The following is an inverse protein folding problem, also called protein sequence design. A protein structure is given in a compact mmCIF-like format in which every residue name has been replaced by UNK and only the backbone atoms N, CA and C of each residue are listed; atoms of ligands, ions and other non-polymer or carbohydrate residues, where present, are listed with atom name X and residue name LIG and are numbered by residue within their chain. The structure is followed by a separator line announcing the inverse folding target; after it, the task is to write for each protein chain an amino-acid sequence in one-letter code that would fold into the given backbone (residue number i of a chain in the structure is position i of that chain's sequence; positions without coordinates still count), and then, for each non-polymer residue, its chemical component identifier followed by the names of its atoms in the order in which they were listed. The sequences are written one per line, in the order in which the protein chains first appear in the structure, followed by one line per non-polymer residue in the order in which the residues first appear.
data_IF_668236783105
#
_entry.id   IF_668236783105
#
_cell.length_a   1.000
_cell.length_b   1.000
_cell.length_c   1.000
_cell.angle_alpha   90.00
_cell.angle_beta   90.00
_cell.angle_gamma   90.00
#
_symmetry.space_group_name_H-M   'P 1'
#
loop_
_entity.id
_entity.type
_entity.pdbx_description
1 polymer ?
#
# COMPACT_ATOMS: atom_id res chain seq x y z
N UNK A 1 -43.88 22.88 10.45
CA UNK A 1 -43.16 21.30 10.45
C UNK A 1 -42.06 21.32 10.33
N UNK A 2 -41.52 20.93 11.30
CA UNK A 2 -39.76 20.63 11.83
C UNK A 2 -39.28 19.64 11.33
N UNK A 3 -38.55 19.09 10.18
CA UNK A 3 -37.88 18.00 9.76
C UNK A 3 -37.12 17.69 11.60
N UNK A 4 -37.66 16.72 11.95
CA UNK A 4 -36.50 16.21 12.93
C UNK A 4 -35.83 15.20 12.53
N UNK A 5 -34.59 15.52 12.30
CA UNK A 5 -33.58 14.77 11.68
C UNK A 5 -33.16 13.86 12.74
N UNK A 6 -33.36 12.53 12.75
CA UNK A 6 -32.87 11.70 13.77
C UNK A 6 -30.97 11.07 13.25
N UNK A 7 -30.74 12.14 14.32
CA UNK A 7 -29.36 11.40 14.78
C UNK A 7 -28.91 9.75 15.01
N UNK A 8 -28.50 9.15 14.02
CA UNK A 8 -27.95 7.57 14.37
C UNK A 8 -26.19 7.89 14.81
N UNK A 9 -25.67 7.40 15.74
CA UNK A 9 -24.68 7.60 16.59
C UNK A 9 -23.98 6.19 16.02
N UNK A 10 -22.80 5.94 15.21
CA UNK A 10 -21.58 4.73 14.80
C UNK A 10 -20.65 4.70 15.46
N UNK A 11 -20.71 3.10 16.03
CA UNK A 11 -18.98 2.79 16.76
C UNK A 11 -18.30 2.66 15.81
N UNK A 12 -17.03 2.24 15.67
CA UNK A 12 -16.10 1.75 14.72
C UNK A 12 -15.73 0.38 15.49
N UNK A 13 -15.71 -0.74 15.39
CA UNK A 13 -15.25 -1.90 16.21
C UNK A 13 -13.91 -1.88 15.52
N UNK A 14 -12.86 -1.60 14.60
CA UNK A 14 -11.86 -1.82 13.93
C UNK A 14 -10.60 -0.88 14.35
N UNK A 15 -9.76 -0.60 14.29
CA UNK A 15 -8.80 0.24 14.25
C UNK A 15 -8.76 0.87 13.46
N UNK A 16 -9.41 2.35 13.23
CA UNK A 16 -9.96 3.45 12.73
C UNK A 16 -8.39 4.40 12.04
N UNK A 17 -8.65 4.70 11.14
CA UNK A 17 -7.56 5.83 10.25
C UNK A 17 -7.52 7.22 11.11
N UNK A 18 -6.42 7.58 10.98
CA UNK A 18 -6.28 9.00 11.42
C UNK A 18 -6.15 8.99 13.06
N UNK A 19 -6.52 8.25 13.97
CA UNK A 19 -5.63 7.84 15.26
C UNK A 19 -4.61 7.81 15.54
N UNK A 20 -3.96 8.66 16.47
CA UNK A 20 -2.60 8.77 16.70
C UNK A 20 -1.72 7.43 17.29
N UNK A 21 -2.84 6.45 17.72
CA UNK A 21 -2.25 5.00 17.82
C UNK A 21 -2.41 3.96 16.66
N UNK A 22 -3.04 4.52 15.89
CA UNK A 22 -3.55 3.55 15.01
C UNK A 22 -2.17 2.77 14.31
N UNK A 23 -1.41 3.69 13.59
CA UNK A 23 -0.12 3.78 12.75
C UNK A 23 0.75 2.91 13.62
N UNK A 24 0.84 2.65 15.21
CA UNK A 24 1.73 2.23 16.35
C UNK A 24 1.19 0.62 16.38
N UNK A 25 -0.11 0.23 16.49
CA UNK A 25 -0.81 -1.00 16.93
C UNK A 25 -1.04 -1.89 15.42
N UNK A 26 -1.23 -1.12 14.72
CA UNK A 26 -0.74 -2.09 13.15
C UNK A 26 0.80 -2.51 12.96
N UNK A 27 1.61 -1.49 12.95
CA UNK A 27 3.19 -1.90 12.85
C UNK A 27 3.67 -2.47 14.11
N UNK A 28 2.94 -3.00 15.47
CA UNK A 28 3.42 -3.57 16.25
C UNK A 28 2.56 -5.11 16.01
N UNK A 29 1.90 -5.42 15.56
CA UNK A 29 0.92 -6.74 15.19
C UNK A 29 1.85 -7.32 14.14
N UNK A 30 2.11 -6.25 12.86
CA UNK A 30 3.01 -7.01 11.91
C UNK A 30 4.23 -7.94 12.42
N UNK A 31 5.21 -6.89 13.43
CA UNK A 31 6.03 -6.91 14.36
C UNK A 31 5.54 -8.52 14.52
N UNK A 32 4.96 -8.19 15.86
CA UNK A 32 4.43 -9.80 16.26
C UNK A 32 4.11 -11.05 15.24
N UNK A 33 3.66 -10.76 14.19
CA UNK A 33 3.44 -11.79 13.40
C UNK A 33 4.71 -12.83 12.44
N UNK A 34 5.91 -11.27 12.48
CA UNK A 34 6.91 -11.51 12.07
C UNK A 34 7.92 -12.62 13.34
N UNK A 35 7.23 -12.53 14.74
CA UNK A 35 7.96 -13.42 15.52
C UNK A 35 7.51 -14.55 15.61
N UNK A 36 5.85 -14.47 15.50
CA UNK A 36 5.18 -15.92 15.38
C UNK A 36 5.55 -16.42 14.28
N UNK A 37 6.25 -16.33 13.14
CA UNK A 37 6.75 -16.54 12.51
C UNK A 37 7.34 -18.39 11.92
N UNK A 38 6.84 -19.05 11.63
CA UNK A 38 7.69 -20.35 11.54
C UNK A 38 9.48 -20.59 11.21
N UNK A 39 9.84 -20.37 11.96
CA UNK A 39 11.58 -20.39 11.86
C UNK A 39 12.06 -21.35 10.61
N UNK A 40 10.98 -22.27 10.02
CA UNK A 40 11.87 -23.17 8.89
C UNK A 40 11.46 -21.44 7.58
N UNK A 41 10.67 -20.53 7.52
CA UNK A 41 10.70 -19.59 6.53
C UNK A 41 11.02 -17.96 7.28
N UNK A 42 12.19 -18.09 6.93
CA UNK A 42 13.22 -16.39 7.69
C UNK A 42 12.63 -15.64 6.54
N UNK A 43 12.55 -14.99 5.53
CA UNK A 43 12.43 -14.47 4.42
C UNK A 43 10.81 -14.06 4.73
N UNK A 44 9.81 -14.96 5.41
CA UNK A 44 8.71 -13.97 5.57
C UNK A 44 8.26 -13.49 6.63
N UNK A 45 9.44 -13.73 7.78
CA UNK A 45 9.71 -13.16 8.78
C UNK A 45 9.86 -12.02 8.53
N UNK A 46 11.45 -11.90 7.96
CA UNK A 46 11.56 -10.49 7.54
C UNK A 46 11.08 -9.91 7.01
N UNK A 47 10.32 -9.78 5.65
CA UNK A 47 9.59 -9.67 5.03
C UNK A 47 8.22 -9.11 5.30
N UNK A 48 8.12 -9.69 6.52
CA UNK A 48 6.45 -9.21 7.10
C UNK A 48 6.85 -8.18 8.42
N UNK A 49 8.20 -7.66 8.54
CA UNK A 49 8.87 -7.17 9.58
C UNK A 49 9.02 -5.77 8.74
N UNK A 50 10.33 -5.76 7.58
CA UNK A 50 10.91 -4.71 7.52
C UNK A 50 10.11 -4.47 5.85
N UNK A 51 9.31 -5.28 5.20
CA UNK A 51 8.74 -4.67 4.03
C UNK A 51 7.51 -3.64 3.70
N UNK A 52 6.88 -3.44 5.08
CA UNK A 52 5.90 -2.95 5.03
C UNK A 52 6.02 -1.32 5.16
N UNK A 53 5.44 0.22 4.47
CA UNK A 53 5.32 0.71 4.69
C UNK A 53 3.76 1.39 5.20
N UNK A 54 3.53 1.89 6.43
CA UNK A 54 2.14 1.84 6.90
C UNK A 54 1.14 0.31 6.32
N UNK A 55 0.23 0.51 5.23
CA UNK A 55 -0.34 -0.20 5.40
C UNK A 55 -0.10 -0.82 3.88
N UNK A 56 0.96 -0.37 2.98
CA UNK A 56 1.83 -1.06 1.63
C UNK A 56 2.77 -1.61 2.02
N UNK A 57 2.57 -2.97 1.41
CA UNK A 57 3.33 -4.33 1.38
C UNK A 57 4.30 -4.02 -0.20
N UNK A 58 5.42 -3.62 0.36
CA UNK A 58 6.72 -3.44 -1.16
C UNK A 58 7.70 -4.44 -0.69
N UNK A 59 7.73 -5.74 -1.58
CA UNK A 59 8.70 -6.55 -1.71
C UNK A 59 8.75 -7.24 -2.96
N UNK A 60 9.91 -7.72 -3.66
CA UNK A 60 10.46 -8.39 -5.04
C UNK A 60 11.19 -9.46 -4.70
N UNK A 61 10.89 -10.34 -5.80
CA UNK A 61 11.94 -11.59 -6.15
C UNK A 61 12.92 -11.50 -7.22
N UNK A 62 13.77 -12.48 -7.30
CA UNK A 62 14.80 -12.61 -8.51
C UNK A 62 14.03 -13.12 -9.76
N UNK A 63 13.06 -13.67 -9.46
CA UNK A 63 12.14 -14.16 -10.80
C UNK A 63 10.40 -14.20 -10.56
N UNK A 64 10.04 -14.37 -11.93
CA UNK A 64 8.19 -14.50 -11.35
C UNK A 64 7.74 -15.84 -10.56
N UNK A 65 8.79 -17.12 -10.74
CA UNK A 65 8.15 -17.61 -9.72
C UNK A 65 7.98 -18.12 -8.24
N UNK A 66 9.81 -16.91 -8.11
CA UNK A 66 9.78 -17.09 -6.77
C UNK A 66 9.02 -15.90 -5.90
N UNK A 67 8.66 -15.07 -6.98
CA UNK A 67 7.44 -14.08 -6.76
C UNK A 67 6.41 -14.38 -6.19
N UNK A 68 5.90 -15.49 -6.98
CA UNK A 68 4.12 -16.39 -7.36
C UNK A 68 4.65 -17.16 -5.87
N UNK A 69 5.84 -17.70 -5.29
CA UNK A 69 5.57 -18.78 -4.50
C UNK A 69 5.70 -17.52 -3.08
N UNK A 70 6.22 -16.62 -2.41
CA UNK A 70 6.45 -15.37 -1.89
C UNK A 70 5.22 -14.85 -1.95
N UNK A 71 4.21 -14.83 -2.69
CA UNK A 71 2.94 -13.91 -2.59
C UNK A 71 2.11 -14.38 -2.05
N UNK A 72 2.08 -15.65 -2.06
CA UNK A 72 1.10 -17.05 -1.56
C UNK A 72 1.36 -17.31 -0.25
N UNK A 73 2.45 -17.21 0.11
CA UNK A 73 2.92 -17.49 1.45
C UNK A 73 2.81 -16.20 2.03
N UNK A 74 3.13 -15.28 1.79
CA UNK A 74 2.87 -14.01 2.55
C UNK A 74 0.79 -13.69 2.90
N UNK A 75 0.73 -14.11 1.84
CA UNK A 75 -1.50 -14.48 1.73
C UNK A 75 -1.42 -15.28 2.98
N UNK A 76 -1.07 -16.21 3.29
CA UNK A 76 -1.51 -17.65 3.64
C UNK A 76 -1.29 -17.05 5.11
N UNK A 77 0.10 -16.64 5.03
CA UNK A 77 0.18 -16.60 6.84
C UNK A 77 -0.58 -15.40 7.21
N UNK A 78 -0.84 -14.20 6.30
CA UNK A 78 -1.11 -12.88 6.91
C UNK A 78 -2.96 -12.91 7.07
N UNK A 79 -3.56 -13.32 5.52
CA UNK A 79 -4.76 -13.91 6.06
C UNK A 79 -5.48 -14.56 7.60
N UNK A 80 -4.63 -15.57 8.19
CA UNK A 80 -4.47 -16.44 8.98
C UNK A 80 -4.79 -15.56 10.30
N UNK A 81 -4.24 -14.52 10.27
CA UNK A 81 -4.08 -13.67 10.91
C UNK A 81 -4.64 -12.24 11.10
N UNK A 82 -5.73 -12.23 10.24
CA UNK A 82 -6.73 -11.14 10.22
C UNK A 82 -6.24 -10.04 9.02
N UNK A 83 -5.07 -10.03 8.39
CA UNK A 83 -4.29 -9.30 7.54
C UNK A 83 -4.71 -9.71 5.74
N UNK A 84 -5.50 -8.90 5.74
CA UNK A 84 -5.89 -9.38 3.94
C UNK A 84 -5.42 -8.96 3.12
N UNK A 85 -4.64 -9.02 2.35
CA UNK A 85 -3.67 -8.02 1.56
C UNK A 85 -4.46 -8.27 0.33
N UNK A 86 -4.62 -6.84 -0.35
CA UNK A 86 -5.57 -6.72 -1.53
C UNK A 86 -4.68 -5.75 -2.54
N UNK A 87 -5.30 -5.43 -3.35
CA UNK A 87 -4.97 -4.64 -4.60
C UNK A 87 -3.26 -4.51 -5.29
N UNK A 88 -2.81 -5.96 -5.25
CA UNK A 88 -1.69 -6.58 -5.82
C UNK A 88 -1.39 -5.34 -6.91
N UNK A 89 0.08 -5.05 -7.41
CA UNK A 89 0.67 -4.29 -8.17
C UNK A 89 2.23 -5.44 -8.12
N UNK A 90 2.11 -5.32 -9.85
CA UNK A 90 3.77 -6.02 -10.18
C UNK A 90 4.51 -5.64 -11.59
N UNK A 91 5.75 -4.90 -12.12
CA UNK A 91 6.06 -5.07 -12.91
C UNK A 91 6.29 -6.39 -14.03
N UNK A 92 5.47 -7.66 -13.58
CA UNK A 92 4.98 -8.88 -14.04
C UNK A 92 3.52 -9.08 -14.46
N UNK A 93 3.35 -9.30 -15.87
CA UNK A 93 2.15 -9.37 -15.77
C UNK A 93 1.81 -10.80 -16.07
N UNK A 94 2.56 -11.95 -15.44
CA UNK A 94 2.61 -13.46 -15.48
C UNK A 94 2.36 -13.58 -13.94
N UNK A 95 2.94 -12.84 -13.01
CA UNK A 95 2.91 -12.62 -11.86
C UNK A 95 0.90 -12.18 -11.03
N UNK A 96 0.62 -10.98 -12.23
CA UNK A 96 -0.69 -10.41 -11.64
C UNK A 96 -1.44 -11.21 -11.88
N UNK A 97 -1.35 -11.90 -13.64
CA UNK A 97 -2.37 -13.26 -13.69
C UNK A 97 -2.91 -14.63 -12.53
N UNK A 98 -1.15 -14.95 -12.37
CA UNK A 98 -1.56 -15.50 -11.88
C UNK A 98 -1.91 -15.52 -10.41
N UNK A 99 -1.91 -14.15 -9.84
CA UNK A 99 -2.71 -13.74 -8.41
C UNK A 99 -4.02 -13.84 -8.47
N UNK A 100 -4.43 -13.41 -9.75
CA UNK A 100 -5.73 -13.00 -10.13
C UNK A 100 -6.81 -14.24 -9.98
N UNK A 101 -5.96 -15.46 -10.94
CA UNK A 101 -6.25 -16.92 -10.69
C UNK A 101 -6.92 -17.74 -9.23
N UNK A 102 -5.69 -17.16 -9.04
CA UNK A 102 -5.43 -18.18 -7.38
C UNK A 102 -6.63 -17.92 -6.21
N UNK A 103 -6.78 -16.79 -6.44
CA UNK A 103 -6.99 -15.94 -5.13
C UNK A 103 -8.31 -15.04 -4.99
N UNK A 104 -9.31 -15.89 -6.25
CA UNK A 104 -10.57 -15.46 -6.84
C UNK A 104 -11.21 -14.37 -6.08
N UNK A 105 -10.04 -13.30 -5.58
CA UNK A 105 -10.48 -11.67 -5.30
C UNK A 105 -11.79 -11.02 -6.70
N UNK A 106 -12.88 -11.16 -5.57
CA UNK A 106 -13.47 -10.10 -6.09
C UNK A 106 -13.74 -9.01 -6.83
N UNK A 107 -12.31 -8.39 -6.35
CA UNK A 107 -12.40 -7.09 -6.78
C UNK A 107 -11.34 -7.33 -7.89
N UNK A 108 -11.19 -6.69 -8.97
CA UNK A 108 -10.48 -6.63 -10.37
C UNK A 108 -9.05 -6.09 -9.67
N UNK A 109 -8.12 -7.01 -9.67
CA UNK A 109 -6.41 -6.50 -9.21
C UNK A 109 -6.33 -5.21 -10.05
N UNK A 110 -6.28 -4.14 -9.54
CA UNK A 110 -6.34 -2.75 -10.01
C UNK A 110 -5.00 -2.92 -10.79
N UNK A 111 -5.00 -3.00 -12.24
CA UNK A 111 -4.96 -2.51 -13.77
C UNK A 111 -4.39 -0.35 -13.31
N UNK A 112 -3.90 -0.34 -12.41
CA UNK A 112 -4.12 0.95 -12.26
C UNK A 112 -3.64 2.02 -13.07
N UNK A 113 -4.55 2.23 -14.42
CA UNK A 113 -3.61 3.15 -15.36
C UNK A 113 -2.74 4.41 -14.46
N UNK A 114 -1.53 5.05 -15.09
CA UNK A 114 -0.45 5.46 -14.70
C UNK A 114 -1.20 7.03 -13.83
N UNK A 115 -2.37 7.54 -14.30
CA UNK A 115 -3.16 8.23 -13.82
C UNK A 115 -3.43 7.99 -11.89
N UNK A 116 -3.99 7.08 -11.66
CA UNK A 116 -4.39 6.62 -10.35
C UNK A 116 -3.06 5.60 -9.23
N UNK A 117 -2.18 6.06 -9.91
CA UNK A 117 -0.67 5.34 -9.43
C UNK A 117 -0.91 5.70 -7.64
N UNK A 118 -0.39 4.52 -6.94
CA UNK A 118 -0.28 4.46 -5.34
C UNK A 118 0.80 5.95 -5.21
N UNK A 119 0.90 6.92 -4.67
CA UNK A 119 1.84 7.36 -4.52
C UNK A 119 2.03 7.72 -3.31
N UNK A 120 3.51 7.16 -2.97
CA UNK A 120 4.18 7.55 -1.78
C UNK A 120 5.36 8.58 -1.92
N UNK A 121 4.75 9.82 -1.25
CA UNK A 121 5.52 10.74 -0.86
C UNK A 121 5.72 11.22 -2.43
N UNK A 122 4.65 11.72 -3.24
CA UNK A 122 4.58 12.09 -4.56
C UNK A 122 5.69 11.35 -5.50
N UNK A 123 6.05 10.23 -5.19
CA UNK A 123 6.02 9.43 -6.21
C UNK A 123 5.54 8.45 -6.78
N UNK A 124 5.37 8.44 -8.11
CA UNK A 124 4.59 7.22 -8.83
C UNK A 124 5.83 6.07 -9.42
N UNK A 125 4.93 4.53 -8.24
CA UNK A 125 5.75 3.63 -9.16
C UNK A 125 4.76 3.13 -11.13
N UNK A 126 5.52 3.46 -12.29
CA UNK A 126 5.60 3.13 -13.49
C UNK A 126 5.51 1.12 -13.40
N UNK A 127 4.78 0.53 -12.73
CA UNK A 127 5.30 -0.72 -12.63
C UNK A 127 5.84 -1.59 -14.51
N UNK A 128 5.31 -0.92 -15.38
CA UNK A 128 5.42 -1.44 -16.64
C UNK A 128 6.61 -1.64 -17.18
N UNK A 129 7.01 -0.50 -16.80
CA UNK A 129 8.58 0.34 -17.52
C UNK A 129 9.36 -0.27 -16.07
N UNK A 130 8.48 -0.43 -14.97
CA UNK A 130 9.70 -0.60 -13.52
C UNK A 130 10.37 1.14 -13.82
N UNK A 131 9.67 1.87 -13.29
CA UNK A 131 10.70 3.38 -13.54
C UNK A 131 9.62 4.19 -12.00
N UNK A 132 10.23 4.83 -11.14
CA UNK A 132 9.94 5.85 -10.22
C UNK A 132 9.65 7.00 -11.20
N UNK A 133 8.66 7.94 -11.31
CA UNK A 133 7.95 8.99 -11.88
C UNK A 133 7.64 9.78 -10.76
N UNK A 134 8.43 11.64 -10.85
CA UNK A 134 7.74 11.83 -10.53
C UNK A 134 6.93 13.28 -11.47
N UNK A 135 5.86 13.26 -10.88
CA UNK A 135 4.81 14.08 -11.90
C UNK A 135 4.84 15.04 -11.21
N UNK A 136 5.60 16.38 -11.97
CA UNK A 136 5.87 17.75 -11.45
C UNK A 136 5.35 18.87 -12.51
N UNK A 137 4.14 19.21 -11.94
CA UNK A 137 3.72 20.83 -12.40
C UNK A 137 3.93 21.91 -11.87
N UNK A 138 4.91 22.25 -11.85
CA UNK A 138 5.39 23.49 -11.36
C UNK A 138 4.53 24.85 -12.08
N UNK A 139 3.09 25.34 -11.40
CA UNK A 139 3.09 26.39 -11.62
C UNK A 139 3.20 27.88 -10.83
N UNK A 140 4.37 28.61 -11.78
CA UNK A 140 4.66 29.87 -10.91
C UNK A 140 3.63 30.76 -11.59
N UNK A 141 2.78 31.35 -10.77
CA UNK A 141 2.04 32.68 -11.24
C UNK A 141 2.91 33.83 -10.84
N UNK A 142 3.47 34.69 -12.03
CA UNK A 142 4.24 36.17 -11.43
C UNK A 142 5.90 35.76 -11.42
N UNK A 143 6.31 36.83 -10.60
CA UNK A 143 7.81 36.57 -10.11
C UNK A 143 7.61 35.41 -8.66
N UNK A 144 8.94 34.71 -9.48
CA UNK A 144 9.42 33.48 -8.50
C UNK A 144 10.13 34.19 -7.35
N UNK A 145 9.62 33.71 -5.79
CA UNK A 145 10.21 34.30 -4.44
C UNK A 145 10.42 32.84 -4.17
N UNK A 146 11.24 32.96 -3.12
CA UNK A 146 11.85 31.84 -2.41
C UNK A 146 10.45 31.18 -1.95
N UNK A 147 9.57 31.91 -1.24
CA UNK A 147 8.36 30.84 -0.82
C UNK A 147 7.51 30.43 -1.91
N UNK A 148 7.33 31.08 -2.65
CA UNK A 148 7.13 30.20 -4.11
C UNK A 148 7.30 29.14 -4.50
N UNK A 149 8.56 29.29 -4.83
CA UNK A 149 9.74 28.12 -4.81
C UNK A 149 9.57 27.09 -4.05
N UNK A 150 9.49 26.68 -2.72
CA UNK A 150 9.66 26.31 -1.40
C UNK A 150 7.99 25.72 -1.64
N UNK A 151 7.11 26.46 -1.81
CA UNK A 151 5.76 25.92 -1.53
C UNK A 151 5.65 25.52 -2.92
N UNK A 152 5.71 25.32 -4.08
CA UNK A 152 5.78 24.25 -5.43
C UNK A 152 6.51 23.38 -5.09
N UNK A 153 8.06 22.83 -4.62
CA UNK A 153 8.62 21.96 -4.13
C UNK A 153 8.02 20.96 -2.85
N UNK A 154 7.35 21.65 -1.79
CA UNK A 154 6.39 20.99 -0.80
C UNK A 154 5.46 19.95 -1.54
N UNK A 155 4.91 20.59 -2.70
CA UNK A 155 3.74 19.52 -3.17
C UNK A 155 4.19 18.34 -3.81
N UNK A 156 4.96 17.85 -3.86
CA UNK A 156 6.05 16.89 -4.26
C UNK A 156 5.81 15.84 -3.55
N UNK A 157 5.90 16.15 -2.00
CA UNK A 157 6.10 15.42 -1.28
C UNK A 157 3.88 15.25 -0.44
N UNK A 158 3.41 16.09 -1.21
CA UNK A 158 1.82 16.17 -0.42
C UNK A 158 0.74 15.98 -1.56
N UNK A 159 0.69 14.95 -1.87
CA UNK A 159 0.11 14.28 -2.96
C UNK A 159 -1.05 13.67 -2.84
#
# INVERSE_FOLDING_TARGET
MSLDFNIKECKLSTVAYGTASTSFLATRCLHQISLDCNPQNPELSDITRNSFYMDDLMSGASSNREAIILIQALIENLDARGFHLRKWRSNSRGVLINISKNLEFSEPNVEIHPENSSKALGLTWDSKEDRFIFNINFRFEGHITKRSFLSQSARLLDS
#
